data_IF_521252523530
#
_entry.id   IF_521252523530
#
_cell.length_a   1.000
_cell.length_b   1.000
_cell.length_c   1.000
_cell.angle_alpha   90.00
_cell.angle_beta   90.00
_cell.angle_gamma   90.00
#
_symmetry.space_group_name_H-M   'P 1'
#
loop_
_entity.id
_entity.type
_entity.pdbx_description
1 polymer ?
#
# COMPACT_ATOMS: atom_id res chain seq x y z
N UNK A 1 -20.87 -27.09 25.12
CA UNK A 1 -20.62 -26.05 23.96
C UNK A 1 -19.76 -24.71 23.65
N UNK A 2 -18.28 -25.75 23.71
CA UNK A 2 -17.28 -24.66 23.49
C UNK A 2 -16.35 -24.73 22.71
N UNK A 3 -17.34 -25.50 21.03
CA UNK A 3 -16.36 -25.44 20.04
C UNK A 3 -16.41 -24.13 19.19
N UNK A 4 -17.36 -23.54 19.28
CA UNK A 4 -17.50 -22.06 18.64
C UNK A 4 -16.54 -21.26 19.36
N UNK A 5 -16.24 -20.79 20.35
CA UNK A 5 -15.48 -19.77 20.63
C UNK A 5 -14.01 -20.40 20.38
N UNK A 6 -13.48 -21.49 20.25
CA UNK A 6 -12.26 -21.82 19.77
C UNK A 6 -12.16 -21.75 18.27
N UNK A 7 -13.00 -22.42 17.79
CA UNK A 7 -12.62 -22.43 16.14
C UNK A 7 -12.44 -20.43 15.50
N UNK A 8 -13.18 -19.55 16.26
CA UNK A 8 -13.24 -18.06 16.52
C UNK A 8 -11.72 -18.22 16.44
N UNK A 9 -11.06 -18.72 17.47
CA UNK A 9 -10.05 -18.05 18.14
C UNK A 9 -9.09 -18.80 16.84
N UNK A 10 -8.62 -19.58 16.51
CA UNK A 10 -8.27 -20.56 15.37
C UNK A 10 -8.21 -19.70 13.58
N UNK A 11 -9.47 -19.13 14.15
CA UNK A 11 -10.08 -18.64 12.22
C UNK A 11 -9.26 -16.79 12.31
N UNK A 12 -9.02 -16.51 13.65
CA UNK A 12 -8.28 -14.90 14.08
C UNK A 12 -7.16 -15.48 13.47
N UNK A 13 -6.54 -16.17 14.07
CA UNK A 13 -5.24 -16.67 13.97
C UNK A 13 -4.47 -16.93 12.49
N UNK A 14 -5.86 -17.81 11.94
CA UNK A 14 -4.96 -18.25 10.37
C UNK A 14 -5.43 -17.16 9.65
N UNK A 15 -6.32 -15.84 9.92
CA UNK A 15 -6.68 -14.77 9.32
C UNK A 15 -5.14 -13.85 9.46
N UNK A 16 -4.87 -13.65 10.53
CA UNK A 16 -3.93 -12.97 10.80
C UNK A 16 -2.38 -13.60 9.91
N UNK A 17 -2.18 -14.77 10.19
CA UNK A 17 -1.30 -15.61 9.56
C UNK A 17 -1.13 -15.24 7.72
N UNK A 18 -2.55 -15.20 7.19
CA UNK A 18 -2.58 -15.42 5.56
C UNK A 18 -2.30 -13.92 5.51
N UNK A 19 -3.13 -12.88 6.42
CA UNK A 19 -2.25 -11.78 5.91
C UNK A 19 -1.09 -11.08 6.02
N UNK A 20 -0.56 -11.48 7.07
CA UNK A 20 1.28 -11.07 7.19
C UNK A 20 1.88 -11.74 5.93
N UNK A 21 1.43 -13.30 5.42
CA UNK A 21 2.06 -13.79 4.70
C UNK A 21 1.94 -13.51 2.81
N UNK A 22 0.30 -12.72 2.88
CA UNK A 22 0.34 -12.15 1.52
C UNK A 22 0.59 -10.93 1.34
N UNK A 23 1.43 -9.95 2.50
CA UNK A 23 1.68 -8.71 2.25
C UNK A 23 3.65 -9.20 2.39
N UNK A 24 3.94 -9.86 3.15
CA UNK A 24 5.24 -10.30 2.51
C UNK A 24 5.04 -10.74 1.01
N UNK A 25 4.41 -11.44 0.68
CA UNK A 25 4.88 -11.61 -0.96
C UNK A 25 4.51 -10.65 -1.57
N UNK A 26 3.59 -9.36 -1.40
CA UNK A 26 3.63 -8.13 -2.09
C UNK A 26 4.64 -7.45 -1.64
N UNK A 27 5.05 -6.98 -0.64
CA UNK A 27 6.15 -6.18 -0.77
C UNK A 27 7.45 -6.61 -1.24
N UNK A 28 7.39 -7.92 -0.97
CA UNK A 28 8.80 -8.27 -1.63
C UNK A 28 8.88 -8.68 -3.01
N UNK A 29 7.89 -8.53 -3.87
CA UNK A 29 7.40 -8.43 -5.50
C UNK A 29 7.69 -7.15 -5.46
N UNK A 30 7.12 -6.25 -5.16
CA UNK A 30 7.60 -4.59 -5.20
C UNK A 30 9.00 -4.22 -4.88
N UNK A 31 9.92 -4.89 -3.96
CA UNK A 31 11.25 -4.66 -3.83
C UNK A 31 11.96 -5.23 -4.75
N UNK A 32 11.90 -6.12 -5.34
CA UNK A 32 12.29 -7.10 -6.54
C UNK A 32 12.23 -6.59 -8.13
N UNK A 33 10.78 -5.56 -8.32
CA UNK A 33 10.60 -4.73 -9.42
C UNK A 33 11.35 -3.14 -9.28
N UNK A 34 11.21 -3.13 -8.17
CA UNK A 34 12.05 -1.72 -7.87
C UNK A 34 13.73 -1.90 -7.96
N UNK A 35 14.11 -3.15 -7.59
CA UNK A 35 15.70 -3.54 -7.44
C UNK A 35 15.74 -3.52 -9.55
N UNK A 36 15.20 -4.32 -9.57
CA UNK A 36 15.25 -4.65 -11.26
C UNK A 36 15.16 -3.32 -12.34
N UNK A 37 14.44 -2.26 -11.73
CA UNK A 37 14.00 -1.22 -12.22
C UNK A 37 15.42 -0.37 -12.24
N UNK A 38 15.89 -0.07 -11.01
CA UNK A 38 17.17 0.46 -10.37
C UNK A 38 18.43 0.16 -11.15
N UNK A 39 18.87 -1.10 -10.91
CA UNK A 39 19.66 -1.85 -10.91
C UNK A 39 20.29 -3.16 -12.38
N UNK A 40 19.40 -2.89 -12.91
CA UNK A 40 19.84 -3.49 -14.50
C UNK A 40 20.29 -2.60 -15.44
N UNK A 41 21.09 -2.45 -16.05
CA UNK A 41 21.70 -1.74 -16.76
C UNK A 41 20.57 -1.56 -18.16
N UNK A 42 20.71 -0.21 -18.31
CA UNK A 42 19.81 0.51 -19.42
C UNK A 42 20.88 -0.23 -20.90
N UNK A 43 20.29 -0.54 -21.46
CA UNK A 43 20.36 -0.86 -22.71
C UNK A 43 20.23 0.25 -23.67
N UNK A 44 21.08 1.05 -24.48
CA UNK A 44 21.09 2.60 -25.10
C UNK A 44 21.09 2.24 -26.53
N UNK A 45 21.96 0.95 -26.99
CA UNK A 45 21.79 0.88 -28.43
C UNK A 45 20.53 0.19 -29.55
N UNK A 46 19.62 -1.14 -27.67
CA UNK A 46 18.34 -1.02 -28.58
C UNK A 46 17.20 -0.36 -28.84
N UNK A 47 16.63 -0.51 -29.85
CA UNK A 47 15.37 -0.01 -29.92
C UNK A 47 14.10 -0.11 -29.06
N UNK A 48 14.69 -1.95 -28.75
CA UNK A 48 13.64 -3.00 -28.60
C UNK A 48 13.67 -3.07 -26.64
N UNK A 49 15.13 -3.46 -26.68
CA UNK A 49 15.01 -3.55 -25.05
C UNK A 49 14.95 -1.94 -24.41
N UNK A 50 14.99 -2.21 -22.95
CA UNK A 50 15.10 -0.95 -22.67
C UNK A 50 16.15 -1.30 -21.41
N UNK A 51 16.36 -2.61 -20.80
CA UNK A 51 16.93 -2.99 -20.05
C UNK A 51 17.89 -4.17 -19.91
N UNK A 52 18.86 -5.23 -19.73
CA UNK A 52 18.90 -6.57 -19.63
C UNK A 52 20.10 -6.93 -18.89
N UNK A 53 19.74 -8.01 -18.38
CA UNK A 53 20.63 -8.55 -17.09
C UNK A 53 20.42 -9.92 -17.14
N UNK A 54 21.72 -10.76 -16.79
CA UNK A 54 21.44 -12.02 -16.01
C UNK A 54 21.94 -12.02 -14.08
N UNK A 55 20.31 -12.77 -14.03
CA UNK A 55 20.32 -12.63 -12.42
C UNK A 55 20.48 -14.60 -12.34
N UNK A 56 21.37 -14.35 -10.82
CA UNK A 56 21.41 -15.80 -10.37
C UNK A 56 20.60 -16.10 -9.17
N UNK A 57 19.44 -17.18 -8.79
CA UNK A 57 18.92 -17.26 -7.83
C UNK A 57 18.89 -18.85 -7.75
N UNK A 58 18.95 -19.67 -7.10
CA UNK A 58 18.05 -20.73 -6.59
C UNK A 58 18.97 -21.99 -6.96
N UNK A 59 20.51 -21.62 -7.37
CA UNK A 59 21.36 -22.19 -8.29
C UNK A 59 21.35 -22.09 -10.15
N UNK A 60 20.32 -21.18 -10.07
CA UNK A 60 20.09 -21.01 -11.99
C UNK A 60 20.80 -19.93 -12.37
N UNK A 61 20.81 -19.52 -13.94
CA UNK A 61 21.31 -18.33 -14.40
C UNK A 61 19.84 -17.68 -14.69
N UNK A 62 19.34 -16.75 -14.96
CA UNK A 62 18.21 -16.30 -15.41
C UNK A 62 18.23 -14.92 -16.14
N UNK A 63 18.20 -15.04 -17.72
CA UNK A 63 18.44 -13.84 -18.56
C UNK A 63 16.94 -13.07 -18.07
N UNK A 64 17.05 -11.99 -18.07
CA UNK A 64 15.80 -11.07 -17.77
C UNK A 64 16.14 -9.49 -19.23
N UNK A 65 14.95 -9.49 -19.72
CA UNK A 65 15.22 -8.63 -20.49
C UNK A 65 13.58 -7.63 -20.43
N UNK A 66 13.66 -6.11 -19.86
CA UNK A 66 12.84 -5.07 -19.93
C UNK A 66 12.64 -4.37 -21.16
N UNK A 67 11.54 -4.59 -21.99
CA UNK A 67 11.69 -4.40 -23.17
C UNK A 67 10.47 -2.67 -22.67
N UNK A 68 10.91 -1.64 -24.00
CA UNK A 68 10.37 -0.62 -24.87
C UNK A 68 9.01 -0.63 -25.24
N UNK A 69 8.93 -2.09 -25.86
CA UNK A 69 8.11 -2.31 -27.01
C UNK A 69 6.92 -3.49 -26.66
N UNK A 70 6.16 -3.89 -27.14
CA UNK A 70 4.99 -5.30 -27.07
C UNK A 70 6.02 -6.02 -27.48
N UNK A 71 6.44 -7.65 -26.66
CA UNK A 71 6.87 -8.75 -27.14
C UNK A 71 6.58 -9.14 -28.30
N UNK A 72 6.92 -9.45 -29.47
CA UNK A 72 6.97 -10.06 -30.44
C UNK A 72 5.82 -11.30 -29.82
N UNK A 73 6.53 -12.17 -28.90
CA UNK A 73 5.87 -13.39 -28.49
C UNK A 73 5.26 -13.19 -27.14
N UNK A 74 3.73 -13.34 -27.04
CA UNK A 74 3.37 -13.69 -25.82
C UNK A 74 3.45 -15.01 -25.11
N UNK A 75 3.37 -15.45 -23.90
CA UNK A 75 3.39 -16.59 -23.24
C UNK A 75 1.98 -16.90 -22.97
N UNK A 76 1.76 -17.76 -23.60
CA UNK A 76 0.11 -18.38 -23.06
C UNK A 76 -0.40 -17.80 -21.68
N UNK A 77 0.57 -18.03 -20.77
CA UNK A 77 0.18 -17.60 -19.54
C UNK A 77 1.06 -16.55 -19.19
N UNK A 78 0.83 -15.15 -19.46
CA UNK A 78 1.02 -13.82 -18.65
C UNK A 78 0.45 -14.08 -17.75
N UNK A 79 1.60 -13.69 -16.80
CA UNK A 79 1.73 -13.19 -15.19
C UNK A 79 1.57 -11.39 -15.12
N UNK A 80 0.08 -11.60 -14.34
CA UNK A 80 0.37 -10.46 -13.81
C UNK A 80 0.39 -10.42 -12.35
N UNK A 81 0.91 -9.87 -11.54
CA UNK A 81 1.01 -10.06 -9.78
C UNK A 81 -0.15 -8.58 -9.95
N UNK A 82 -1.18 -9.59 -9.36
CA UNK A 82 -2.33 -9.07 -8.69
C UNK A 82 -2.59 -9.24 -7.60
N UNK A 83 -2.46 -10.55 -7.00
CA UNK A 83 -3.34 -11.40 -6.35
C UNK A 83 -2.85 -10.95 -4.70
N UNK A 84 -1.05 -10.57 -4.61
CA UNK A 84 -0.51 -10.57 -3.55
C UNK A 84 -1.75 -9.32 -2.80
N UNK A 85 -1.46 -8.30 -3.63
CA UNK A 85 -1.97 -7.48 -3.00
C UNK A 85 -3.78 -7.38 -3.00
N UNK A 86 -4.34 -8.27 -3.82
CA UNK A 86 -5.67 -8.55 -3.28
C UNK A 86 -6.31 -9.24 -2.14
N UNK A 87 -5.24 -10.11 -1.93
CA UNK A 87 -5.54 -10.86 -0.87
C UNK A 87 -4.73 -10.21 0.65
N UNK A 88 -3.80 -9.65 0.96
CA UNK A 88 -3.52 -8.50 1.34
C UNK A 88 -4.79 -7.55 1.85
N UNK A 89 -4.85 -7.22 1.20
CA UNK A 89 -6.45 -6.34 1.42
C UNK A 89 -7.42 -6.63 2.03
N UNK A 90 -7.95 -7.93 1.36
CA UNK A 90 -9.21 -8.52 2.03
C UNK A 90 -8.87 -8.97 3.02
N UNK A 91 -7.77 -9.93 3.64
CA UNK A 91 -7.18 -10.49 4.47
C UNK A 91 -7.62 -9.55 5.55
N UNK A 92 -6.71 -8.22 5.53
CA UNK A 92 -6.38 -6.87 6.17
C UNK A 92 -7.77 -6.23 6.72
N UNK A 93 -9.05 -6.40 5.76
CA UNK A 93 -10.21 -5.74 5.54
C UNK A 93 -11.01 -6.48 6.71
N UNK A 94 -10.55 -8.03 6.41
CA UNK A 94 -11.48 -8.72 7.54
C UNK A 94 -10.79 -8.70 9.33
N UNK A 95 -9.65 -8.63 9.15
CA UNK A 95 -9.16 -8.88 10.46
C UNK A 95 -9.81 -6.91 11.03
N UNK A 96 -9.92 -5.66 10.11
CA UNK A 96 -10.00 -4.49 10.84
C UNK A 96 -11.38 -4.64 11.32
N UNK A 97 -12.58 -5.61 10.41
CA UNK A 97 -13.88 -5.60 11.23
C UNK A 97 -13.95 -6.77 11.98
N UNK A 98 -13.29 -7.61 11.86
CA UNK A 98 -13.29 -8.66 13.59
C UNK A 98 -12.73 -8.14 14.45
N UNK A 99 -11.74 -7.29 14.30
CA UNK A 99 -10.82 -7.23 16.00
C UNK A 99 -11.20 -5.76 16.25
N UNK A 100 -11.08 -4.54 15.08
CA UNK A 100 -11.16 -3.46 15.79
C UNK A 100 -13.06 -3.25 15.62
N UNK A 101 -14.00 -3.41 14.77
CA UNK A 101 -15.02 -2.69 14.52
C UNK A 101 -16.21 -3.92 15.14
N UNK A 102 -16.13 -4.95 15.41
CA UNK A 102 -16.59 -5.93 16.62
C UNK A 102 -16.74 -5.42 17.92
N UNK A 103 -15.27 -5.02 17.98
CA UNK A 103 -15.16 -4.86 19.49
C UNK A 103 -14.32 -3.33 19.41
N UNK A 104 -15.35 -2.18 18.87
CA UNK A 104 -15.05 -0.91 18.44
C UNK A 104 -14.93 -0.08 20.50
N UNK A 105 -15.80 -0.55 20.68
CA UNK A 105 -15.77 0.25 22.49
C UNK A 105 -15.09 0.50 23.36
N UNK A 106 -14.21 -0.94 23.02
CA UNK A 106 -12.70 -0.83 23.41
C UNK A 106 -11.35 -0.51 22.99
N UNK A 107 -11.46 -1.13 21.78
CA UNK A 107 -10.08 -1.20 20.87
C UNK A 107 -10.21 0.42 19.88
N UNK A 108 -11.07 0.88 19.99
CA UNK A 108 -11.36 2.04 18.85
C UNK A 108 -11.39 3.14 19.31
N UNK A 109 -11.74 3.43 20.77
CA UNK A 109 -12.80 4.48 21.66
C UNK A 109 -12.02 4.41 23.01
N UNK A 110 -11.86 5.91 23.28
CA UNK A 110 -11.41 6.29 24.35
C UNK A 110 -11.95 7.31 25.08
N UNK A 111 -13.08 7.26 25.57
CA UNK A 111 -13.88 8.31 26.55
C UNK A 111 -12.92 9.59 26.96
N UNK A 112 -11.64 9.39 27.23
CA UNK A 112 -10.85 10.67 27.99
C UNK A 112 -10.29 11.30 26.76
N UNK A 113 -10.33 11.00 25.09
CA UNK A 113 -10.37 11.54 23.87
C UNK A 113 -11.08 12.13 23.42
N UNK A 114 -12.72 11.25 23.68
CA UNK A 114 -13.60 12.05 22.84
C UNK A 114 -14.28 11.39 23.62
N UNK A 115 -15.54 12.19 24.63
CA UNK A 115 -16.66 11.29 25.42
C UNK A 115 -17.84 10.96 24.52
N UNK A 116 -17.88 12.04 23.39
CA UNK A 116 -19.44 11.98 22.73
C UNK A 116 -19.39 10.63 21.32
N UNK A 117 -18.22 10.22 21.25
CA UNK A 117 -18.02 8.83 20.44
C UNK A 117 -18.72 7.76 20.74
N UNK A 118 -19.46 7.17 19.72
CA UNK A 118 -20.47 6.06 20.04
C UNK A 118 -19.15 5.04 19.24
N UNK A 119 -19.76 3.48 19.07
CA UNK A 119 -19.12 2.57 18.44
C UNK A 119 -19.52 3.09 17.02
N UNK A 120 -20.37 3.34 16.77
CA UNK A 120 -21.17 3.02 15.32
C UNK A 120 -20.57 4.49 14.75
N UNK A 121 -20.73 5.45 15.34
CA UNK A 121 -19.56 6.99 14.80
C UNK A 121 -18.27 6.63 14.47
N UNK A 122 -17.94 5.62 15.06
CA UNK A 122 -15.98 5.27 15.67
C UNK A 122 -16.06 4.51 14.00
N UNK A 123 -17.21 3.81 13.53
CA UNK A 123 -16.38 2.52 12.59
C UNK A 123 -16.65 3.97 11.63
N UNK A 124 -17.95 4.07 11.13
CA UNK A 124 -17.87 5.49 10.07
C UNK A 124 -17.17 6.48 10.03
N UNK A 125 -16.64 7.17 10.82
CA UNK A 125 -15.68 7.75 10.33
C UNK A 125 -13.99 7.05 10.52
N UNK A 126 -13.85 6.09 10.75
CA UNK A 126 -12.65 4.87 9.83
C UNK A 126 -13.08 4.79 8.18
N UNK A 127 -14.61 4.22 8.29
CA UNK A 127 -14.66 4.19 6.79
C UNK A 127 -14.52 5.26 5.61
N UNK A 128 -15.08 6.50 6.35
CA UNK A 128 -14.78 7.74 5.63
C UNK A 128 -13.24 7.87 5.54
N UNK A 129 -12.69 8.13 6.64
CA UNK A 129 -11.11 8.30 6.74
C UNK A 129 -10.35 7.51 5.66
N UNK A 130 -10.77 6.27 5.56
CA UNK A 130 -10.13 5.60 4.60
C UNK A 130 -10.19 5.98 2.56
N UNK A 131 -11.82 6.05 3.05
CA UNK A 131 -12.55 6.60 1.20
C UNK A 131 -12.15 7.92 0.86
N UNK A 132 -12.11 9.32 2.02
CA UNK A 132 -11.77 10.20 2.02
C UNK A 132 -10.05 10.47 1.48
N UNK A 133 -9.58 9.57 2.16
CA UNK A 133 -7.92 9.68 2.15
C UNK A 133 -7.59 9.38 0.71
N UNK A 134 -8.16 8.53 0.13
CA UNK A 134 -7.60 7.65 -1.24
C UNK A 134 -8.66 8.66 -2.10
N UNK A 135 -9.41 9.79 -2.27
CA UNK A 135 -9.74 10.22 -3.13
C UNK A 135 -9.26 11.71 -2.83
N UNK A 136 -8.50 11.91 -2.09
CA UNK A 136 -8.00 13.44 -1.74
C UNK A 136 -6.65 12.55 -2.42
N UNK A 137 -5.77 11.95 -2.01
CA UNK A 137 -4.88 11.38 -2.31
C UNK A 137 -5.24 11.36 -4.27
N UNK A 138 -5.78 10.58 -4.70
CA UNK A 138 -5.76 10.29 -5.93
C UNK A 138 -6.38 11.67 -6.59
N UNK A 139 -6.89 12.57 -6.17
CA UNK A 139 -7.28 13.55 -6.62
C UNK A 139 -6.20 14.28 -7.19
N UNK A 140 -5.34 15.00 -6.11
CA UNK A 140 -3.89 15.56 -6.41
C UNK A 140 -3.17 14.69 -6.92
N UNK A 141 -2.83 13.35 -7.12
CA UNK A 141 -2.42 12.62 -7.90
C UNK A 141 -2.37 12.92 -9.68
N UNK A 142 -3.90 13.19 -9.91
CA UNK A 142 -4.40 13.51 -11.06
C UNK A 142 -4.47 15.10 -11.31
N UNK A 143 -4.07 16.18 -10.48
CA UNK A 143 -3.45 17.19 -11.13
C UNK A 143 -2.23 17.66 -11.19
N UNK A 144 -1.89 18.61 -11.80
CA UNK A 144 -0.75 19.56 -12.24
C UNK A 144 0.07 19.46 -11.31
N UNK A 145 -0.01 19.15 -9.51
CA UNK A 145 0.56 19.07 -8.54
C UNK A 145 1.40 18.04 -8.68
N UNK A 146 1.64 16.77 -9.39
CA UNK A 146 2.45 15.77 -9.62
C UNK A 146 3.61 16.25 -10.39
N UNK A 147 3.40 16.62 -11.30
CA UNK A 147 4.74 17.47 -11.57
C UNK A 147 5.96 17.96 -11.00
N UNK A 148 5.75 18.39 -10.17
CA UNK A 148 6.45 19.35 -9.16
C UNK A 148 7.26 18.32 -7.91
N UNK A 149 8.06 18.03 -7.97
CA UNK A 149 9.24 16.69 -7.47
C UNK A 149 9.18 17.30 -5.76
N UNK A 150 9.04 18.58 -5.39
CA UNK A 150 9.19 18.99 -3.73
C UNK A 150 7.79 19.15 -3.34
N UNK A 151 7.05 20.26 -4.09
CA UNK A 151 5.74 20.59 -3.73
C UNK A 151 4.94 19.60 -3.37
N UNK A 152 4.62 18.48 -4.50
CA UNK A 152 3.69 17.26 -4.05
C UNK A 152 3.97 16.33 -3.19
N UNK A 153 5.02 15.74 -2.30
CA UNK A 153 5.28 14.97 -1.25
C UNK A 153 5.21 16.09 -0.37
N UNK A 154 5.66 17.39 0.21
CA UNK A 154 5.27 18.60 1.05
C UNK A 154 3.74 18.10 1.22
N UNK A 155 2.82 18.50 0.26
CA UNK A 155 1.41 18.63 0.13
C UNK A 155 0.90 17.32 1.21
N UNK A 156 1.47 16.05 0.45
CA UNK A 156 0.82 14.89 1.10
C UNK A 156 1.28 14.82 2.76
N UNK A 157 2.41 15.14 2.77
CA UNK A 157 3.13 15.04 4.08
C UNK A 157 2.06 15.93 5.45
N UNK A 158 2.00 17.45 4.60
CA UNK A 158 0.61 18.14 5.70
C UNK A 158 -0.39 17.34 5.66
N UNK A 159 -0.66 16.95 4.63
CA UNK A 159 -1.96 16.34 4.95
C UNK A 159 -2.60 15.25 5.51
N UNK A 160 -1.11 14.22 5.55
CA UNK A 160 -1.17 12.86 5.87
C UNK A 160 -0.83 13.71 7.71
N UNK A 161 0.08 14.50 8.05
CA UNK A 161 0.05 15.09 9.32
C UNK A 161 -1.03 15.12 9.74
N UNK A 162 -2.04 16.07 9.33
CA UNK A 162 -3.62 16.65 9.89
C UNK A 162 -4.37 15.71 10.00
N UNK A 163 -4.69 14.12 9.30
CA UNK A 163 -5.21 13.04 9.45
C UNK A 163 -5.01 12.42 10.31
N UNK A 164 -3.39 12.23 10.47
CA UNK A 164 -2.73 12.07 11.49
C UNK A 164 -3.20 12.66 13.50
N UNK A 165 -3.22 13.47 13.10
CA UNK A 165 -3.58 14.48 14.17
C UNK A 165 -5.05 14.36 15.04
N UNK A 166 -5.94 14.52 13.30
CA UNK A 166 -7.39 14.32 13.66
C UNK A 166 -7.72 13.18 14.25
N UNK A 167 -7.08 11.49 13.65
CA UNK A 167 -7.53 10.66 14.34
C UNK A 167 -6.75 10.33 15.57
N UNK A 168 -6.41 10.98 16.17
CA UNK A 168 -5.88 11.07 18.01
C UNK A 168 -6.74 12.01 18.40
N UNK A 169 -7.36 12.95 18.09
CA UNK A 169 -9.01 13.53 19.13
C UNK A 169 -9.99 12.99 18.70
N UNK A 170 -10.49 11.64 17.96
CA UNK A 170 -11.14 11.19 17.67
C UNK A 170 -11.27 9.62 18.38
N UNK A 171 -10.35 8.86 17.69
CA UNK A 171 -9.73 7.58 18.27
C UNK A 171 -8.82 7.22 19.63
N UNK A 172 -8.88 6.28 20.38
CA UNK A 172 -7.89 5.84 21.62
C UNK A 172 -6.67 5.70 20.94
N UNK A 173 -5.51 5.75 21.54
CA UNK A 173 -4.20 6.03 20.85
C UNK A 173 -3.72 5.14 20.29
N UNK A 174 -3.87 3.69 20.87
CA UNK A 174 -3.29 2.64 19.52
C UNK A 174 -4.23 2.54 18.46
N UNK A 175 -5.65 3.17 18.31
CA UNK A 175 -6.31 2.53 17.26
C UNK A 175 -6.43 3.84 16.27
N UNK A 176 -6.19 5.22 17.15
CA UNK A 176 -5.24 6.49 15.92
C UNK A 176 -4.39 6.16 15.16
N UNK A 177 -3.09 5.65 16.09
CA UNK A 177 -2.09 4.94 14.94
C UNK A 177 -1.84 4.49 14.19
N UNK A 178 -2.72 2.99 14.25
CA UNK A 178 -3.20 1.98 13.57
C UNK A 178 -3.94 2.58 12.43
N UNK A 179 -4.63 3.15 12.18
CA UNK A 179 -5.88 3.77 11.51
C UNK A 179 -5.17 4.74 10.41
N UNK A 180 -4.21 5.57 10.74
CA UNK A 180 -3.04 5.96 9.38
C UNK A 180 -2.65 4.93 8.71
N UNK A 181 -2.05 3.84 9.25
CA UNK A 181 -1.31 2.86 8.74
C UNK A 181 -2.47 1.74 8.11
N UNK A 182 -3.78 1.86 8.24
CA UNK A 182 -5.08 1.36 7.65
C UNK A 182 -5.54 2.43 6.26
N UNK A 183 -5.12 3.60 6.19
CA UNK A 183 -5.70 3.98 5.37
C UNK A 183 -4.53 4.39 4.62
N UNK A 184 -3.37 4.46 4.93
CA UNK A 184 -2.03 4.24 3.65
C UNK A 184 -1.78 2.81 3.52
N UNK A 185 -1.96 1.79 3.84
CA UNK A 185 -2.38 0.39 3.48
C UNK A 185 -3.27 0.37 2.72
N UNK A 186 -5.02 0.92 2.48
CA UNK A 186 -5.14 1.26 1.31
C UNK A 186 -5.20 1.86 0.15
N UNK A 187 -4.50 2.98 0.50
CA UNK A 187 -4.21 3.92 -0.40
C UNK A 187 -3.42 2.79 -1.58
N UNK A 188 -2.22 2.17 -1.02
CA UNK A 188 -1.45 1.58 -1.85
C UNK A 188 -2.17 0.09 -2.51
N UNK A 189 -3.38 0.09 -1.47
CA UNK A 189 -4.20 -1.49 -2.60
C UNK A 189 -4.88 -0.44 -3.53
N UNK A 190 -5.72 0.53 -3.24
CA UNK A 190 -6.28 1.31 -4.22
C UNK A 190 -5.75 1.64 -5.43
N UNK A 191 -4.33 2.21 -5.51
CA UNK A 191 -3.26 2.49 -6.63
C UNK A 191 -3.28 1.04 -7.36
N UNK A 192 -3.02 -0.54 -6.87
CA UNK A 192 -2.83 -1.35 -7.23
C UNK A 192 -4.08 -1.02 -8.13
N UNK A 193 -5.30 -1.69 -7.34
CA UNK A 193 -6.76 -1.81 -8.34
C UNK A 193 -7.21 -0.83 -9.32
N UNK A 194 -7.31 0.38 -8.87
CA UNK A 194 -7.86 1.41 -9.68
C UNK A 194 -6.95 1.91 -10.79
N UNK A 195 -5.54 2.14 -10.59
CA UNK A 195 -4.95 2.62 -11.49
C UNK A 195 -3.37 1.43 -12.35
N UNK A 196 -2.88 0.70 -11.35
CA UNK A 196 -1.70 0.06 -11.67
C UNK A 196 -2.56 -1.55 -12.49
N UNK A 197 -3.16 -2.04 -11.82
CA UNK A 197 -3.80 -3.42 -13.20
C UNK A 197 -4.60 -2.74 -13.95
N UNK A 198 -5.50 -2.18 -13.89
CA UNK A 198 -6.42 -1.83 -15.35
C UNK A 198 -5.18 -1.11 -16.08
N UNK A 199 -4.35 0.32 -16.07
CA UNK A 199 -3.39 0.50 -17.40
C UNK A 199 -2.63 -0.50 -17.91
N UNK A 200 -2.13 -1.36 -16.59
CA UNK A 200 -1.29 -2.83 -17.44
C UNK A 200 -2.01 -3.75 -18.21
N UNK A 201 -3.75 -4.08 -17.57
CA UNK A 201 -4.60 -4.29 -18.59
C UNK A 201 -4.17 -4.13 -20.13
N UNK A 202 -4.74 -2.49 -20.14
CA UNK A 202 -4.79 -1.73 -21.46
C UNK A 202 -3.81 -1.70 -22.04
N UNK A 203 -2.25 -1.86 -21.26
CA UNK A 203 -1.12 -2.00 -22.45
C UNK A 203 -0.96 -3.08 -22.86
N UNK A 204 -1.47 -4.21 -22.20
CA UNK A 204 -1.51 -5.76 -22.75
C UNK A 204 -2.15 -6.02 -23.74
N UNK A 205 -3.28 -5.48 -23.31
CA UNK A 205 -4.52 -5.57 -24.89
C UNK A 205 -4.38 -4.94 -25.93
N UNK A 206 -3.60 -3.90 -25.98
CA UNK A 206 -3.45 -2.67 -26.92
C UNK A 206 -2.02 -3.87 -27.91
N UNK A 207 -1.16 -4.00 -27.27
CA UNK A 207 -0.09 -4.98 -27.23
C UNK A 207 -0.51 -6.36 -28.30
N UNK A 208 -1.22 -7.07 -27.44
CA UNK A 208 -1.95 -8.42 -28.12
C UNK A 208 -2.27 -8.06 -29.70
N UNK A 209 -3.25 -6.33 -29.54
CA UNK A 209 -4.17 -6.71 -30.91
C UNK A 209 -3.21 -5.55 -31.75
N UNK A 210 -1.35 -5.56 -31.44
CA UNK A 210 -0.74 -4.68 -32.42
C UNK A 210 -1.32 -3.51 -32.68
N UNK A 211 -2.19 -2.61 -31.89
CA UNK A 211 -1.49 -1.19 -31.46
C UNK A 211 -1.05 -0.66 -30.51
N UNK A 212 -0.88 0.47 -30.98
CA UNK A 212 0.11 1.50 -30.08
C UNK A 212 -0.66 1.91 -28.89
N UNK A 213 0.30 1.79 -28.01
CA UNK A 213 -0.59 2.02 -26.61
C UNK A 213 -0.03 3.36 -26.08
N UNK A 214 -0.97 4.08 -25.32
CA UNK A 214 -0.72 5.20 -24.63
C UNK A 214 0.75 5.11 -23.27
N UNK A 215 1.53 5.38 -23.72
CA UNK A 215 3.06 5.85 -22.48
C UNK A 215 2.31 6.49 -21.83
N UNK A 216 1.19 7.27 -21.38
CA UNK A 216 1.01 8.08 -20.55
C UNK A 216 0.37 6.83 -19.15
N UNK A 217 -0.17 5.87 -19.55
CA UNK A 217 -1.04 5.12 -19.17
C UNK A 217 0.51 4.21 -17.99
N UNK A 218 1.37 3.86 -18.75
CA UNK A 218 2.59 3.27 -18.24
C UNK A 218 3.63 4.50 -17.04
N UNK A 219 3.49 5.73 -17.50
CA UNK A 219 4.17 6.41 -16.39
C UNK A 219 3.03 6.52 -14.92
N UNK A 220 1.97 6.85 -14.98
CA UNK A 220 0.59 6.55 -14.37
C UNK A 220 1.04 5.43 -13.13
N UNK A 221 0.69 4.53 -14.13
CA UNK A 221 1.28 3.36 -13.45
C UNK A 221 2.57 3.14 -12.45
N UNK A 222 3.52 3.69 -13.10
CA UNK A 222 5.06 3.59 -12.72
C UNK A 222 5.14 4.68 -11.54
N UNK A 223 4.62 5.68 -11.28
CA UNK A 223 4.31 6.47 -10.49
C UNK A 223 3.65 6.37 -9.23
N UNK A 224 2.31 5.54 -9.73
CA UNK A 224 1.92 4.75 -8.20
C UNK A 224 2.66 3.94 -7.31
N UNK A 225 3.26 2.95 -8.59
CA UNK A 225 4.10 1.48 -7.96
C UNK A 225 5.33 2.80 -7.05
N UNK A 226 6.12 3.56 -7.19
CA UNK A 226 7.13 4.62 -6.70
C UNK A 226 6.44 5.09 -5.21
N UNK A 227 5.17 5.54 -5.39
CA UNK A 227 4.51 6.18 -4.18
C UNK A 227 4.24 4.72 -2.79
N UNK A 228 3.84 3.70 -3.39
CA UNK A 228 3.60 2.78 -2.67
C UNK A 228 4.80 1.97 -2.25
N UNK A 229 6.04 2.01 -3.19
CA UNK A 229 7.15 1.68 -2.11
C UNK A 229 7.50 2.52 -0.90
N UNK A 230 7.64 4.04 -1.20
CA UNK A 230 7.80 4.70 -0.48
C UNK A 230 7.07 4.62 0.97
N UNK A 231 6.49 4.58 0.45
CA UNK A 231 4.30 4.34 1.53
C UNK A 231 4.99 3.07 2.63
N UNK A 232 5.42 1.86 2.12
CA UNK A 232 5.91 0.60 2.35
C UNK A 232 6.46 0.47 3.44
N UNK A 233 7.51 1.18 4.06
CA UNK A 233 8.46 0.99 5.39
C UNK A 233 7.54 1.71 6.43
N UNK A 234 6.80 2.86 6.23
CA UNK A 234 5.86 3.48 7.11
C UNK A 234 5.11 2.59 7.57
N UNK A 235 4.08 1.76 6.76
CA UNK A 235 3.17 0.97 6.81
C UNK A 235 3.62 -0.51 7.60
N UNK A 236 4.38 -1.02 7.06
CA UNK A 236 5.09 -1.86 8.06
C UNK A 236 5.00 -1.59 9.54
N UNK A 237 6.32 -0.27 9.59
CA UNK A 237 6.52 0.35 10.97
C UNK A 237 5.10 -0.04 11.60
N UNK A 238 4.15 1.27 11.46
CA UNK A 238 2.93 1.00 11.95
C UNK A 238 2.10 0.00 11.97
N UNK A 239 2.13 -1.56 11.76
CA UNK A 239 1.39 -2.39 11.73
C UNK A 239 2.13 -3.14 12.68
N UNK A 240 3.32 -2.96 12.55
CA UNK A 240 4.57 -4.17 13.87
C UNK A 240 4.07 -2.98 15.28
N UNK A 241 4.14 -1.43 15.48
CA UNK A 241 3.89 -0.80 16.61
C UNK A 241 3.42 -1.37 17.55
N UNK A 242 2.01 -2.41 16.99
CA UNK A 242 1.58 -2.90 18.33
C UNK A 242 2.04 -3.60 19.42
N UNK A 243 3.68 -4.14 19.06
CA UNK A 243 4.09 -4.66 19.77
C UNK A 243 5.48 -3.58 20.79
N UNK A 244 5.10 -2.18 20.15
CA UNK A 244 5.48 -0.83 20.73
C UNK A 244 5.21 0.05 21.38
N UNK A 245 4.57 -0.37 22.62
CA UNK A 245 3.28 0.50 23.25
C UNK A 245 3.66 1.63 23.63
N UNK A 246 5.30 2.77 24.03
CA UNK A 246 5.59 3.83 24.04
C UNK A 246 5.37 4.75 22.99
N UNK A 247 5.32 4.14 21.93
CA UNK A 247 5.32 4.70 20.92
C UNK A 247 4.05 5.09 20.01
N UNK A 248 2.88 4.19 20.68
CA UNK A 248 1.80 5.09 20.30
C UNK A 248 0.90 5.27 21.39
N UNK A 249 0.92 5.22 22.90
CA UNK A 249 0.89 5.66 23.92
C UNK A 249 1.37 7.27 23.63
N UNK A 250 2.62 7.57 23.54
CA UNK A 250 3.07 9.11 23.60
C UNK A 250 2.40 9.99 23.01
N UNK A 251 2.28 11.34 23.28
CA UNK A 251 1.66 12.53 23.11
C UNK A 251 1.93 12.85 21.81
N UNK A 252 2.95 12.67 21.41
CA UNK A 252 3.67 12.78 19.94
C UNK A 252 3.63 11.69 19.39
N UNK A 253 2.66 11.04 19.30
CA UNK A 253 2.56 10.21 18.28
C UNK A 253 2.49 10.02 16.60
N UNK A 254 1.73 11.26 16.54
CA UNK A 254 1.30 11.77 15.09
C UNK A 254 3.00 12.79 14.59
N UNK A 255 3.45 13.03 14.97
CA UNK A 255 4.88 13.67 15.39
C UNK A 255 6.18 12.84 14.83
N UNK A 256 5.76 11.44 15.48
CA UNK A 256 6.54 10.60 14.97
C UNK A 256 6.76 9.88 13.75
N UNK A 257 4.89 9.93 13.61
CA UNK A 257 4.64 9.30 11.96
C UNK A 257 5.05 10.42 10.87
N UNK A 258 4.89 11.46 11.28
CA UNK A 258 5.46 12.91 10.44
C UNK A 258 6.87 12.08 10.17
N UNK A 259 7.59 12.01 11.29
CA UNK A 259 9.32 12.02 11.02
C UNK A 259 9.35 10.61 10.43
N UNK A 260 8.84 9.87 10.73
CA UNK A 260 8.92 8.62 10.24
C UNK A 260 8.89 8.28 8.22
N UNK A 261 7.49 9.07 7.96
CA UNK A 261 7.38 9.27 6.74
C UNK A 261 8.51 9.81 6.09
N UNK A 262 8.70 11.01 6.65
CA UNK A 262 9.87 11.61 6.03
C UNK A 262 11.12 10.85 5.75
N UNK A 263 11.57 10.05 6.70
CA UNK A 263 12.56 9.27 6.56
C UNK A 263 12.41 8.11 5.62
N UNK A 264 11.68 7.36 5.76
CA UNK A 264 10.86 6.30 4.70
C UNK A 264 10.87 7.40 3.24
N UNK A 265 10.68 8.60 3.17
CA UNK A 265 10.40 9.34 1.51
C UNK A 265 11.85 9.69 1.43
N UNK A 266 13.27 9.61 2.16
CA UNK A 266 14.74 9.69 1.61
C UNK A 266 15.02 7.88 1.25
N UNK A 267 14.61 7.15 2.08
CA UNK A 267 14.98 6.31 2.08
C UNK A 267 14.81 5.46 0.17
N UNK A 268 15.93 5.46 -0.55
CA UNK A 268 15.48 5.38 -2.25
C UNK A 268 16.23 4.60 -2.61
#
# INVERSE_FOLDING_TARGET
>A
MEFLPYIYKWFEVLLRWAHVMFAILWVGNSFLFNYLDNKIEKNTESKEVDAEGILQHSGWFYRLERLKIAPEKFSKNLIIFKWQSYLTFITGILLLIIIYYANAKILMIDKRVNENITPLMSIGLSIISIIGSWLIYDLICKSKLINNKIIFPIVLLIIGGIISFGMTKVFGPRFAFLSVGVILGCIMFFNVFFVIIPNGKNITASALNKKDFDVNLSIRAKTRSVHNNIITFLVLFIMLSGHASFIWVSQYNWIILLLLAIISGFIR
#
